data_IF_744591847043
#
_entry.id   IF_744591847043
#
_cell.length_a   1.000
_cell.length_b   1.000
_cell.length_c   1.000
_cell.angle_alpha   90.00
_cell.angle_beta   90.00
_cell.angle_gamma   90.00
#
_symmetry.space_group_name_H-M   'P 1'
#
loop_
_entity.id
_entity.type
_entity.pdbx_description
1 polymer ?
#
# COMPACT_ATOMS: atom_id res chain seq x y z
N UNK A 1 -3.18 -8.18 6.52
CA UNK A 1 -3.58 -7.17 5.66
C UNK A 1 -4.90 -7.42 5.88
N UNK A 2 -5.73 -8.52 5.41
CA UNK A 2 -7.06 -8.12 5.65
C UNK A 2 -7.69 -7.88 6.50
N UNK A 3 -6.89 -8.09 7.90
CA UNK A 3 -7.70 -8.33 8.74
C UNK A 3 -7.18 -6.71 9.52
N UNK A 4 -6.65 -5.96 8.93
CA UNK A 4 -6.15 -4.71 9.45
C UNK A 4 -7.27 -3.71 8.39
N UNK A 5 -7.42 -3.88 7.12
CA UNK A 5 -8.66 -3.63 6.47
C UNK A 5 -10.09 -3.64 7.32
N UNK A 6 -10.37 -4.98 7.69
CA UNK A 6 -11.48 -4.90 8.49
C UNK A 6 -11.63 -4.18 9.37
N UNK A 7 -10.60 -3.96 10.22
CA UNK A 7 -10.32 -3.56 11.68
C UNK A 7 -11.08 -1.79 10.72
N UNK A 8 -10.45 -1.37 10.09
CA UNK A 8 -10.96 -0.12 9.63
C UNK A 8 -12.35 0.41 9.09
N UNK A 9 -13.12 -0.32 9.21
CA UNK A 9 -14.59 -0.36 9.05
C UNK A 9 -15.18 0.54 10.15
N UNK A 10 -14.58 -0.03 11.43
CA UNK A 10 -15.09 0.72 12.55
C UNK A 10 -14.34 1.41 13.03
N UNK A 11 -12.85 1.75 12.82
CA UNK A 11 -12.34 2.63 13.55
C UNK A 11 -11.89 4.22 12.49
N UNK A 12 -12.64 3.96 11.23
CA UNK A 12 -12.71 4.99 10.07
C UNK A 12 -14.24 5.74 10.44
N UNK A 13 -15.46 4.76 11.00
CA UNK A 13 -16.63 5.89 11.03
C UNK A 13 -16.21 6.37 12.21
N UNK A 14 -15.46 5.82 13.59
CA UNK A 14 -15.39 6.16 14.91
C UNK A 14 -14.54 7.53 14.73
N UNK A 15 -13.63 7.48 13.94
CA UNK A 15 -12.56 8.80 13.81
C UNK A 15 -13.17 10.01 12.95
N UNK A 16 -14.52 9.63 12.32
CA UNK A 16 -15.08 10.55 11.46
C UNK A 16 -16.18 11.40 12.37
N UNK A 17 -17.07 10.26 13.66
CA UNK A 17 -17.57 11.12 13.95
C UNK A 17 -16.76 11.32 15.57
N UNK A 18 -15.88 11.22 15.92
CA UNK A 18 -14.88 12.11 17.03
C UNK A 18 -14.77 12.73 16.54
N UNK A 19 -14.23 13.24 15.33
CA UNK A 19 -13.75 14.65 15.15
C UNK A 19 -14.12 15.75 14.40
N UNK A 20 -15.81 14.54 14.04
CA UNK A 20 -17.18 15.50 13.04
C UNK A 20 -16.31 16.02 11.41
N UNK A 21 -15.45 15.16 11.22
CA UNK A 21 -14.85 14.96 9.65
C UNK A 21 -15.55 14.36 8.74
N UNK A 22 -15.82 14.82 7.44
CA UNK A 22 -16.45 14.31 6.61
C UNK A 22 -16.04 13.15 5.96
N UNK A 23 -14.44 13.57 5.49
CA UNK A 23 -13.78 12.46 4.35
C UNK A 23 -12.16 12.52 5.59
N UNK A 24 -11.87 10.61 5.63
CA UNK A 24 -10.54 10.53 5.95
C UNK A 24 -9.69 9.89 5.37
N UNK A 25 -8.76 10.41 5.34
CA UNK A 25 -7.48 9.62 4.41
C UNK A 25 -6.93 8.68 5.26
N UNK A 26 -7.03 7.63 4.53
CA UNK A 26 -6.92 5.92 5.06
C UNK A 26 -5.39 5.26 4.39
N UNK A 27 -4.11 5.73 4.86
CA UNK A 27 -3.57 5.19 4.95
C UNK A 27 -2.99 3.60 5.36
N UNK A 28 -2.50 2.30 4.69
CA UNK A 28 -2.53 1.68 4.49
C UNK A 28 -0.46 1.42 4.77
N UNK A 29 0.02 1.64 5.54
CA UNK A 29 1.70 0.98 4.83
C UNK A 29 1.98 -0.83 5.15
N UNK A 30 2.12 -1.16 4.26
CA UNK A 30 2.50 -2.68 4.18
C UNK A 30 3.56 -2.72 3.57
N UNK A 31 4.17 -4.50 3.70
CA UNK A 31 5.42 -4.86 2.90
C UNK A 31 4.62 -5.95 2.06
N UNK A 32 2.91 -5.26 0.90
CA UNK A 32 2.42 -6.01 -0.15
C UNK A 32 2.30 -7.29 0.08
N UNK A 33 2.37 -7.94 1.50
CA UNK A 33 1.84 -9.05 1.50
C UNK A 33 0.48 -9.76 2.25
N UNK A 34 -0.61 -10.09 1.22
CA UNK A 34 -1.98 -10.33 2.30
C UNK A 34 -2.04 -11.75 2.01
N UNK A 35 -2.34 -12.49 3.79
CA UNK A 35 -3.12 -13.50 3.48
C UNK A 35 -4.43 -13.68 2.71
N UNK A 36 -5.05 -15.00 2.57
CA UNK A 36 -6.08 -15.21 2.02
C UNK A 36 -7.12 -15.15 3.52
N UNK A 37 -8.18 -14.80 3.70
CA UNK A 37 -9.18 -14.78 4.27
C UNK A 37 -10.05 -16.13 4.02
N UNK A 38 -9.21 -17.35 4.03
CA UNK A 38 -9.61 -18.68 3.75
C UNK A 38 -10.60 -19.42 4.78
N UNK A 39 -10.64 -18.60 5.88
CA UNK A 39 -11.62 -19.46 7.19
C UNK A 39 -12.29 -18.49 7.59
N UNK A 40 -13.71 -19.11 8.17
CA UNK A 40 -15.00 -18.05 8.41
C UNK A 40 -15.85 -19.19 9.50
N UNK A 41 -16.32 -18.44 10.54
CA UNK A 41 -17.09 -19.05 11.58
C UNK A 41 -18.54 -19.86 10.99
N UNK A 42 -18.65 -21.48 10.96
CA UNK A 42 -19.79 -21.43 10.62
C UNK A 42 -20.81 -22.33 11.55
N UNK A 43 -21.78 -23.14 11.24
CA UNK A 43 -22.21 -24.19 12.34
C UNK A 43 -21.93 -25.34 11.69
N UNK A 44 -21.70 -26.40 12.49
CA UNK A 44 -22.09 -28.02 12.19
C UNK A 44 -23.34 -28.28 11.84
N UNK A 45 -23.60 -29.24 11.29
CA UNK A 45 -24.61 -30.41 11.11
C UNK A 45 -25.92 -30.14 12.79
N UNK A 46 -24.91 -29.92 14.04
CA UNK A 46 -25.57 -29.83 15.05
C UNK A 46 -25.67 -28.76 15.19
N UNK A 47 -25.66 -27.68 15.37
CA UNK A 47 -25.65 -26.49 15.64
C UNK A 47 -24.34 -25.80 15.98
N UNK A 48 -23.46 -26.42 16.42
CA UNK A 48 -22.12 -25.70 17.25
C UNK A 48 -21.21 -25.15 16.31
N UNK A 49 -20.69 -24.15 16.93
CA UNK A 49 -19.76 -23.13 16.16
C UNK A 49 -18.69 -24.21 15.83
N UNK A 50 -18.06 -24.09 14.34
CA UNK A 50 -17.12 -24.57 14.01
C UNK A 50 -16.16 -23.85 12.75
N UNK A 51 -14.91 -23.69 12.60
CA UNK A 51 -14.86 -22.97 11.35
C UNK A 51 -14.66 -24.03 10.23
N UNK A 52 -15.00 -23.17 9.44
CA UNK A 52 -15.08 -23.98 7.95
C UNK A 52 -13.97 -23.27 7.31
N UNK A 53 -13.90 -23.47 5.81
CA UNK A 53 -12.76 -23.22 5.22
C UNK A 53 -12.96 -23.27 3.72
N UNK A 54 -13.17 -21.56 3.11
CA UNK A 54 -13.28 -22.28 1.28
C UNK A 54 -12.30 -22.23 0.38
N UNK A 55 -12.67 -23.39 -0.26
CA UNK A 55 -11.56 -24.32 -1.24
C UNK A 55 -10.92 -22.61 -2.27
N UNK A 56 -9.43 -22.57 -2.18
CA UNK A 56 -8.78 -21.64 -3.05
C UNK A 56 -9.63 -21.46 -4.81
N UNK A 57 -10.37 -22.26 -5.16
CA UNK A 57 -11.47 -22.20 -6.48
C UNK A 57 -12.56 -22.07 -6.34
N UNK A 58 -12.80 -21.71 -4.78
CA UNK A 58 -14.63 -21.16 -4.44
C UNK A 58 -14.88 -19.95 -5.12
N UNK A 59 -15.63 -19.46 -5.82
CA UNK A 59 -16.17 -18.12 -5.75
C UNK A 59 -16.73 -17.46 -4.38
N UNK A 60 -15.65 -16.63 -4.09
CA UNK A 60 -16.14 -15.75 -2.49
C UNK A 60 -16.83 -14.39 -3.60
N UNK A 61 -17.80 -14.39 -2.26
CA UNK A 61 -18.51 -13.00 -2.61
C UNK A 61 -18.74 -12.42 -1.06
N UNK A 62 -18.29 -11.29 -1.11
CA UNK A 62 -18.19 -10.18 0.15
C UNK A 62 -19.29 -9.56 0.03
N UNK A 63 -20.44 -9.62 0.68
CA UNK A 63 -21.28 -8.45 1.38
C UNK A 63 -21.20 -7.77 2.42
N UNK A 64 -21.30 -6.16 1.79
CA UNK A 64 -21.38 -5.35 3.33
C UNK A 64 -22.85 -5.26 3.67
N UNK A 65 -23.15 -5.55 4.91
CA UNK A 65 -24.30 -6.01 5.77
C UNK A 65 -25.00 -3.99 5.46
N UNK A 66 -24.25 -2.99 5.74
CA UNK A 66 -24.86 -1.78 5.84
C UNK A 66 -24.92 -1.40 4.83
N UNK A 67 -24.00 -1.00 3.74
CA UNK A 67 -24.44 -0.53 1.99
C UNK A 67 -24.85 -1.78 1.45
N UNK A 68 -25.40 -2.86 1.64
CA UNK A 68 -25.99 -3.97 0.69
C UNK A 68 -25.22 -4.65 -0.55
N UNK A 69 -23.90 -3.31 -0.70
CA UNK A 69 -23.44 -3.87 -1.77
C UNK A 69 -22.58 -5.01 -2.01
N UNK A 70 -21.62 -5.73 -3.20
CA UNK A 70 -21.71 -7.19 -2.94
C UNK A 70 -20.44 -6.84 -3.89
N UNK A 71 -19.46 -7.43 -3.64
CA UNK A 71 -17.76 -7.51 -3.79
C UNK A 71 -17.73 -9.05 -4.75
N UNK A 72 -17.73 -9.20 -5.74
CA UNK A 72 -17.26 -10.51 -6.44
C UNK A 72 -15.88 -10.77 -6.59
N UNK A 73 -15.21 -11.99 -5.83
CA UNK A 73 -14.07 -12.33 -5.83
C UNK A 73 -13.64 -13.06 -7.09
N UNK A 74 -13.92 -12.30 -8.63
CA UNK A 74 -13.64 -13.21 -9.88
C UNK A 74 -11.84 -13.17 -9.87
N UNK A 75 -11.50 -12.34 -9.15
CA UNK A 75 -10.05 -12.13 -9.33
C UNK A 75 -8.95 -13.72 -9.14
N UNK A 76 -8.27 -13.82 -9.75
CA UNK A 76 -6.80 -14.76 -10.26
C UNK A 76 -5.87 -14.15 -9.31
N UNK A 77 -5.15 -15.06 -8.60
CA UNK A 77 -4.18 -14.64 -7.30
C UNK A 77 -4.43 -15.52 -5.95
N UNK A 78 -2.99 -15.26 -4.93
CA UNK A 78 -3.17 -16.14 -3.64
C UNK A 78 -3.96 -15.63 -2.48
N UNK A 79 -4.91 -14.42 -2.95
CA UNK A 79 -5.81 -14.03 -2.23
C UNK A 79 -7.32 -14.25 -2.81
N UNK A 80 -7.13 -14.22 -4.09
CA UNK A 80 -8.55 -14.27 -4.66
C UNK A 80 -8.63 -13.31 -5.28
N UNK A 81 -8.10 -11.49 -4.56
CA UNK A 81 -8.99 -10.66 -5.12
C UNK A 81 -9.68 -9.82 -4.10
N UNK A 82 -9.47 -10.48 -2.66
CA UNK A 82 -10.05 -10.05 -1.19
C UNK A 82 -10.17 -8.94 -0.88
N UNK A 83 -8.33 -8.39 -0.39
CA UNK A 83 -7.93 -7.26 -0.42
C UNK A 83 -8.53 -6.29 -1.25
N UNK A 84 -8.43 -6.41 -2.50
CA UNK A 84 -8.86 -4.93 -3.44
C UNK A 84 -10.43 -4.86 -3.48
N UNK A 85 -11.26 -5.72 -2.94
CA UNK A 85 -12.49 -6.18 -2.43
C UNK A 85 -13.05 -5.14 -1.29
N UNK A 86 -12.17 -5.73 -0.26
CA UNK A 86 -12.18 -5.38 1.31
C UNK A 86 -12.19 -3.21 1.38
N UNK A 87 -11.04 -2.99 0.54
CA UNK A 87 -10.53 -1.91 0.33
C UNK A 87 -11.64 -0.57 -0.85
N UNK A 88 -12.11 -1.57 -1.29
CA UNK A 88 -13.19 -0.87 -2.34
C UNK A 88 -14.61 -0.40 -1.33
N UNK A 89 -15.05 -1.64 -0.37
CA UNK A 89 -15.75 -2.17 -0.03
C UNK A 89 -15.49 -0.99 1.78
N UNK A 90 -14.78 -0.78 2.27
CA UNK A 90 -14.30 0.04 3.03
C UNK A 90 -14.51 1.81 2.62
N UNK A 91 -14.14 2.22 1.18
CA UNK A 91 -14.28 3.45 0.75
C UNK A 91 -16.03 3.63 0.57
N UNK A 92 -16.75 2.71 -0.30
CA UNK A 92 -18.14 2.78 -0.57
C UNK A 92 -18.76 2.87 0.93
N UNK A 93 -18.64 2.21 1.94
CA UNK A 93 -19.17 2.41 3.03
C UNK A 93 -18.92 3.98 4.04
N UNK A 94 -17.73 4.25 4.07
CA UNK A 94 -17.09 5.54 5.04
C UNK A 94 -16.83 6.76 3.80
N UNK A 95 -16.86 6.80 2.60
CA UNK A 95 -15.98 8.06 1.84
C UNK A 95 -14.93 8.28 2.20
N UNK A 96 -13.94 7.11 2.95
CA UNK A 96 -12.78 7.09 2.91
C UNK A 96 -11.54 7.59 1.60
N UNK A 97 -10.72 8.24 1.64
CA UNK A 97 -10.04 7.90 0.78
C UNK A 97 -8.70 7.06 1.17
N UNK A 98 -8.65 6.09 -0.10
CA UNK A 98 -7.49 4.71 0.44
C UNK A 98 -6.09 4.72 0.15
N UNK A 99 -5.49 4.98 0.69
CA UNK A 99 -3.36 5.25 0.02
C UNK A 99 -2.91 4.19 0.37
N UNK A 100 -2.06 3.70 -0.62
CA UNK A 100 -1.09 2.87 0.03
C UNK A 100 0.22 2.98 -0.05
N UNK A 101 1.33 2.10 0.46
CA UNK A 101 2.26 2.35 0.23
C UNK A 101 3.35 1.10 0.30
N UNK A 102 4.38 0.65 -0.16
CA UNK A 102 5.09 -0.33 -0.71
C UNK A 102 6.26 -0.16 -0.97
N UNK A 103 6.44 -0.95 -0.41
CA UNK A 103 8.60 -0.86 -0.30
C UNK A 103 8.98 -1.95 -1.05
N UNK A 104 9.44 -1.61 -2.29
CA UNK A 104 9.91 -2.32 -3.38
C UNK A 104 11.45 -2.54 -3.23
N UNK A 105 12.01 -3.96 -3.18
CA UNK A 105 13.04 -4.37 -3.28
C UNK A 105 13.95 -4.37 -4.61
N UNK A 106 15.00 -3.32 -4.56
CA UNK A 106 15.43 -3.07 -6.00
C UNK A 106 16.54 -3.92 -5.94
N UNK A 107 16.72 -5.34 -6.28
CA UNK A 107 17.27 -6.26 -6.75
C UNK A 107 17.29 -7.26 -7.73
N UNK A 108 17.40 -8.56 -7.19
CA UNK A 108 17.35 -10.00 -8.12
C UNK A 108 15.64 -10.38 -7.82
N UNK A 109 15.01 -9.76 -6.80
CA UNK A 109 13.79 -10.23 -5.95
C UNK A 109 12.88 -9.50 -6.80
N UNK A 110 12.76 -8.18 -7.53
CA UNK A 110 12.31 -7.05 -7.74
C UNK A 110 11.16 -7.84 -8.51
N UNK A 111 11.62 -8.38 -10.09
CA UNK A 111 10.82 -9.04 -10.60
C UNK A 111 9.38 -9.77 -9.97
N UNK A 112 10.38 -10.38 -9.25
CA UNK A 112 9.27 -11.64 -8.69
C UNK A 112 8.35 -10.77 -7.00
N UNK A 113 8.76 -9.94 -6.45
CA UNK A 113 8.09 -9.21 -5.47
C UNK A 113 6.80 -8.11 -6.14
N UNK A 114 6.96 -7.65 -7.46
CA UNK A 114 6.15 -6.50 -7.46
C UNK A 114 5.58 -7.11 -9.13
N UNK A 115 5.62 -7.85 -9.84
CA UNK A 115 5.37 -8.51 -11.11
C UNK A 115 3.77 -8.54 -11.10
N UNK A 116 3.08 -9.18 -10.02
CA UNK A 116 2.06 -8.93 -9.78
C UNK A 116 1.04 -7.60 -9.78
N UNK A 117 2.09 -6.63 -9.40
CA UNK A 117 1.23 -5.17 -9.36
C UNK A 117 0.73 -5.05 -10.76
N UNK A 118 1.12 -5.19 -11.94
CA UNK A 118 1.46 -4.62 -13.32
C UNK A 118 1.07 -6.02 -14.17
N UNK A 119 0.21 -5.78 -15.49
CA UNK A 119 -0.33 -6.57 -16.19
C UNK A 119 0.38 -6.96 -17.38
N UNK A 120 1.85 -6.18 -17.61
CA UNK A 120 2.51 -6.70 -18.52
C UNK A 120 4.24 -6.29 -18.38
N UNK A 121 4.99 -6.51 -19.21
CA UNK A 121 6.49 -6.42 -19.40
C UNK A 121 6.69 -5.67 -19.21
N UNK A 122 6.30 -4.47 -20.31
CA UNK A 122 6.35 -3.06 -20.38
C UNK A 122 5.91 -2.01 -19.41
N UNK A 123 5.01 -2.82 -18.37
CA UNK A 123 4.59 -1.74 -17.68
C UNK A 123 5.84 -2.29 -16.08
N UNK A 124 6.20 -3.01 -16.34
CA UNK A 124 7.48 -3.66 -15.20
C UNK A 124 8.41 -2.80 -15.16
N UNK A 125 9.17 -2.65 -16.77
CA UNK A 125 10.34 -2.38 -17.22
C UNK A 125 9.92 -0.61 -16.86
N UNK A 126 8.91 0.17 -17.61
CA UNK A 126 8.63 1.09 -16.56
C UNK A 126 8.49 1.70 -15.31
N UNK A 127 8.18 1.21 -14.41
CA UNK A 127 8.31 0.81 -13.14
C UNK A 127 9.91 0.92 -12.79
N UNK A 128 10.25 0.21 -12.91
CA UNK A 128 11.55 -0.29 -12.36
C UNK A 128 12.18 0.82 -12.62
N UNK A 129 11.93 1.44 -14.14
CA UNK A 129 13.22 2.69 -14.56
C UNK A 129 12.56 4.47 -13.41
N UNK A 130 11.20 4.12 -13.40
CA UNK A 130 10.83 5.11 -12.52
C UNK A 130 11.18 5.39 -11.23
N UNK A 131 11.57 3.98 -10.43
CA UNK A 131 12.30 3.53 -9.27
C UNK A 131 13.42 3.95 -9.14
N UNK A 132 14.05 3.68 -10.65
CA UNK A 132 15.63 4.23 -10.16
C UNK A 132 16.18 5.69 -10.74
N UNK A 133 15.34 6.42 -11.53
CA UNK A 133 15.27 7.72 -11.37
C UNK A 133 14.57 8.82 -10.35
N UNK A 134 13.91 7.99 -10.06
CA UNK A 134 12.93 9.21 -9.33
C UNK A 134 12.70 8.54 -7.72
N UNK A 135 13.06 7.33 -7.37
CA UNK A 135 13.13 6.56 -6.12
C UNK A 135 11.53 6.33 -5.67
N UNK A 136 10.17 6.44 -6.27
CA UNK A 136 9.02 6.16 -6.45
C UNK A 136 8.69 5.94 -7.72
N UNK A 137 7.40 5.40 -8.01
CA UNK A 137 6.23 5.54 -8.80
C UNK A 137 4.79 5.14 -8.14
N UNK A 138 4.10 5.69 -8.91
CA UNK A 138 2.62 5.47 -8.67
C UNK A 138 1.57 4.23 -9.21
N UNK A 139 1.21 3.95 -8.89
CA UNK A 139 1.00 2.16 -9.40
C UNK A 139 -0.35 2.37 -10.40
N UNK A 140 -0.68 2.30 -12.09
CA UNK A 140 -1.39 2.75 -12.58
C UNK A 140 -2.97 1.70 -12.69
N UNK A 141 -2.43 0.48 -11.95
CA UNK A 141 -3.59 0.07 -11.85
C UNK A 141 -4.35 -0.51 -10.85
N UNK A 142 -5.71 -1.41 -10.92
CA UNK A 142 -6.43 -1.10 -9.82
C UNK A 142 -6.47 -2.25 -9.00
N UNK A 143 -5.67 -2.20 -7.71
CA UNK A 143 -5.18 -2.90 -6.48
C UNK A 143 -6.27 -2.73 -5.68
N UNK A 144 -7.04 -1.56 -5.57
CA UNK A 144 -8.09 -1.44 -4.86
C UNK A 144 -8.00 0.05 -4.05
N UNK A 145 -6.52 0.54 -4.26
CA UNK A 145 -6.07 1.66 -3.45
C UNK A 145 -6.82 3.21 -4.53
N UNK A 146 -7.12 4.25 -4.12
CA UNK A 146 -7.25 5.40 -4.93
C UNK A 146 -5.47 5.65 -5.50
N UNK A 147 -4.79 5.87 -4.59
CA UNK A 147 -3.43 5.98 -4.71
C UNK A 147 -2.40 4.86 -4.14
N UNK A 148 -1.58 4.31 -5.05
CA UNK A 148 -0.18 3.33 -4.34
C UNK A 148 0.68 4.05 -4.78
N UNK A 149 1.41 3.88 -3.97
CA UNK A 149 3.00 4.47 -3.62
C UNK A 149 4.02 3.60 -3.67
N UNK A 150 4.81 3.33 -5.12
CA UNK A 150 5.87 2.23 -4.57
C UNK A 150 7.26 3.19 -4.49
N UNK A 151 8.20 2.42 -3.61
CA UNK A 151 8.72 3.27 -3.28
C UNK A 151 10.28 2.28 -3.40
N UNK A 152 11.33 2.57 -3.90
CA UNK A 152 12.38 2.36 -3.81
C UNK A 152 12.73 1.69 -2.52
N UNK A 153 13.74 0.52 -1.99
CA UNK A 153 14.21 0.51 -1.16
C UNK A 153 15.67 0.64 -1.16
N UNK A 154 16.45 0.65 -1.77
CA UNK A 154 17.74 1.44 -2.03
C UNK A 154 17.46 2.83 -2.09
N UNK A 155 16.26 3.97 -1.89
CA UNK A 155 16.10 4.90 -2.14
C UNK A 155 15.95 5.48 -0.65
N UNK A 156 15.39 4.38 0.19
CA UNK A 156 14.70 5.12 1.62
C UNK A 156 15.88 4.86 2.42
N UNK A 157 17.55 4.70 2.18
CA UNK A 157 18.38 4.93 3.32
C UNK A 157 18.28 6.39 3.21
N UNK A 158 17.61 6.78 4.68
CA UNK A 158 18.25 7.90 5.12
C UNK A 158 19.40 7.63 6.16
N UNK A 159 20.54 7.92 5.53
CA UNK A 159 21.67 7.87 6.12
C UNK A 159 21.39 9.53 7.20
N UNK A 160 21.24 9.11 8.47
CA UNK A 160 21.05 10.34 8.89
C UNK A 160 22.33 10.66 9.41
N UNK A 161 22.79 10.55 8.26
CA UNK A 161 24.73 11.89 8.30
C UNK A 161 23.57 12.83 9.03
N UNK A 162 24.43 13.07 10.38
CA UNK A 162 24.85 14.37 10.43
C UNK A 162 25.95 15.33 9.25
N UNK A 163 25.53 16.37 9.05
CA UNK A 163 27.09 16.81 8.50
C UNK A 163 28.19 17.20 9.10
N UNK A 164 29.07 15.55 8.88
CA UNK A 164 30.53 15.61 9.03
C UNK A 164 31.28 16.99 8.65
N UNK A 165 31.65 18.18 9.07
CA UNK A 165 32.90 19.27 8.46
C UNK A 165 33.86 18.73 9.64
N UNK A 166 34.56 18.54 8.96
CA UNK A 166 36.26 19.03 10.05
C UNK A 166 36.62 19.96 9.33
N UNK A 167 37.15 20.84 10.29
CA UNK A 167 38.22 21.91 10.19
C UNK A 167 39.37 21.68 8.96
N UNK A 168 39.86 20.45 9.17
CA UNK A 168 40.81 19.94 7.79
C UNK A 168 40.27 19.94 6.89
N UNK A 169 38.72 20.27 6.63
CA UNK A 169 38.38 19.75 4.86
C UNK A 169 39.25 21.11 4.32
N UNK A 170 39.28 21.03 2.68
CA UNK A 170 39.08 21.78 1.90
C UNK A 170 37.93 22.43 1.45
N UNK A 171 38.03 23.44 1.07
CA UNK A 171 36.58 24.46 0.61
C UNK A 171 35.72 23.52 -0.42
N UNK A 172 36.99 22.99 -1.77
CA UNK A 172 35.79 21.83 -2.19
C UNK A 172 35.26 20.15 -1.56
N UNK A 173 36.20 19.95 -0.50
CA UNK A 173 35.89 18.61 0.15
C UNK A 173 34.60 19.18 1.40
N UNK A 174 34.06 20.68 2.05
CA UNK A 174 33.13 20.97 2.57
C UNK A 174 31.80 20.91 1.31
N UNK A 175 32.26 21.84 0.37
CA UNK A 175 30.92 21.71 -0.13
C UNK A 175 30.41 20.88 -1.02
N UNK A 176 31.45 19.39 -1.14
CA UNK A 176 30.75 18.25 -1.72
C UNK A 176 30.45 17.31 -0.66
N UNK A 177 30.85 17.22 0.82
CA UNK A 177 29.96 16.98 1.64
C UNK A 177 28.42 17.55 1.86
N UNK A 178 28.38 18.67 1.87
CA UNK A 178 27.17 19.63 1.57
C UNK A 178 26.38 19.14 0.54
N UNK A 179 27.04 19.41 -0.63
CA UNK A 179 25.91 18.34 -1.71
C UNK A 179 25.71 16.78 -1.12
N UNK A 180 26.64 16.18 -0.58
CA UNK A 180 26.00 14.78 -0.61
C UNK A 180 24.97 14.64 0.76
N UNK A 181 24.93 15.81 1.61
CA UNK A 181 23.93 15.51 2.64
C UNK A 181 23.05 15.76 2.54
N UNK A 182 22.70 16.51 1.16
CA UNK A 182 21.40 16.55 0.60
C UNK A 182 20.53 15.63 -0.14
N UNK A 183 21.36 14.92 -0.79
CA UNK A 183 21.03 13.96 -2.26
C UNK A 183 20.36 13.01 -1.72
N UNK A 184 20.37 12.55 -0.48
CA UNK A 184 19.78 11.16 -0.44
C UNK A 184 18.13 11.77 0.45
N UNK A 185 18.12 13.16 0.78
CA UNK A 185 17.22 13.50 1.12
C UNK A 185 15.90 13.88 -0.06
N UNK A 186 16.07 14.20 -1.06
CA UNK A 186 15.99 14.76 -2.39
C UNK A 186 14.40 13.67 -2.89
N UNK A 187 14.82 12.88 -2.85
CA UNK A 187 13.87 11.55 -3.69
C UNK A 187 12.49 11.76 -3.02
N UNK A 188 12.24 12.18 -1.47
CA UNK A 188 10.82 12.44 -0.72
C UNK A 188 10.31 13.60 -1.32
N UNK A 189 10.67 14.65 -1.39
CA UNK A 189 10.13 15.97 -2.15
C UNK A 189 8.85 15.74 -3.28
N UNK A 190 9.32 15.24 -4.44
CA UNK A 190 8.38 15.18 -5.31
C UNK A 190 7.62 14.31 -4.88
N UNK A 191 7.39 12.98 -4.30
CA UNK A 191 6.69 12.28 -3.70
C UNK A 191 5.55 12.95 -2.69
N UNK A 192 6.08 13.40 -1.84
CA UNK A 192 5.87 13.70 -0.57
C UNK A 192 4.59 15.04 -1.41
N UNK A 193 5.18 16.17 -2.05
CA UNK A 193 3.85 17.09 -3.12
C UNK A 193 2.78 16.04 -3.08
N UNK A 194 3.37 15.28 -4.37
CA UNK A 194 1.99 14.40 -5.18
C UNK A 194 1.44 13.45 -3.60
N UNK A 195 1.30 13.66 -2.61
CA UNK A 195 0.68 12.97 -2.17
C UNK A 195 -0.10 13.80 -0.93
N UNK A 196 0.94 15.57 -0.95
CA UNK A 196 0.01 16.41 -0.62
C UNK A 196 -1.20 16.89 -1.51
N UNK A 197 -0.86 16.80 -2.55
CA UNK A 197 -1.76 17.28 -3.87
C UNK A 197 -3.24 16.32 -3.85
N UNK A 198 -2.88 15.03 -3.87
CA UNK A 198 -3.91 13.95 -2.93
C UNK A 198 -4.81 14.12 -2.22
N UNK A 199 -3.95 14.17 -0.75
CA UNK A 199 -4.80 14.32 0.28
C UNK A 199 -5.39 15.90 0.67
N UNK A 200 -4.85 16.89 0.04
CA UNK A 200 -5.46 18.06 -0.02
C UNK A 200 -7.30 17.89 -0.68
#
# INVERSE_FOLDING_TARGET
MNEAIVSAFEIVPMFQKKNKVQIVNTIFLTDGQGSRLGSHWNYDNNGNWMTDSASYKSRTIITDPVTKLHYDNRGGGFDGGQAVNLLKALKDRTECRVIGFYIAPMGRAFNREVSWMVNNYEALDKMKKDLKDNAFTILDSDVGYEQFFILSDKSLKVEGGELEIDDKMTKGRMKNAFIKSRKNKIGNKAMLSKFCEFVA
#
